data_IF_864017878186
#
_entry.id   IF_864017878186
#
_cell.length_a   1.000
_cell.length_b   1.000
_cell.length_c   1.000
_cell.angle_alpha   90.00
_cell.angle_beta   90.00
_cell.angle_gamma   90.00
#
_symmetry.space_group_name_H-M   'P 1'
#
loop_
_entity.id
_entity.type
_entity.pdbx_description
1 polymer ?
#
# COMPACT_ATOMS: atom_id res chain seq x y z
N UNK A 1 -22.26 -0.47 -10.00
CA UNK A 1 -22.04 0.51 -9.42
C UNK A 1 -21.76 1.67 -9.82
N UNK A 2 -22.03 2.91 -9.37
CA UNK A 2 -21.33 3.89 -10.11
C UNK A 2 -19.78 4.10 -10.82
N UNK A 3 -20.06 4.49 -11.70
CA UNK A 3 -18.94 4.62 -12.86
C UNK A 3 -17.13 5.17 -12.39
N UNK A 4 -17.51 6.32 -11.23
CA UNK A 4 -16.65 6.74 -10.37
C UNK A 4 -15.89 6.09 -9.82
N UNK A 5 -16.39 5.30 -9.09
CA UNK A 5 -15.80 4.31 -7.55
C UNK A 5 -15.04 2.76 -8.36
N UNK A 6 -15.32 2.77 -9.93
CA UNK A 6 -15.01 1.63 -10.35
C UNK A 6 -13.37 1.46 -10.76
N UNK A 7 -12.33 0.75 -10.75
CA UNK A 7 -11.29 0.70 -11.13
C UNK A 7 -11.36 -0.35 -12.23
N UNK A 8 -11.02 -0.05 -13.55
CA UNK A 8 -11.22 -0.73 -14.85
C UNK A 8 -9.91 -1.59 -14.78
N UNK A 9 -9.66 -2.69 -14.57
CA UNK A 9 -8.35 -3.37 -14.79
C UNK A 9 -8.19 -3.83 -16.39
N UNK A 10 -6.82 -4.06 -16.35
CA UNK A 10 -6.54 -5.07 -18.28
C UNK A 10 -5.39 -5.85 -17.91
N UNK A 11 -5.29 -6.99 -18.16
CA UNK A 11 -4.01 -7.56 -18.03
C UNK A 11 -2.42 -6.77 -18.93
N UNK A 12 -2.26 -6.97 -17.89
CA UNK A 12 -0.42 -6.24 -18.50
C UNK A 12 0.95 -7.27 -18.41
N UNK A 13 1.13 -7.69 -19.38
CA UNK A 13 1.61 -9.39 -18.80
C UNK A 13 3.44 -8.52 -18.53
N UNK A 14 4.04 -9.05 -17.40
CA UNK A 14 5.06 -8.70 -17.49
C UNK A 14 6.23 -8.74 -18.46
N UNK A 15 6.85 -7.52 -18.55
CA UNK A 15 8.59 -6.91 -19.35
C UNK A 15 9.39 -7.94 -18.85
N UNK A 16 9.91 -8.22 -17.99
CA UNK A 16 10.66 -9.21 -17.50
C UNK A 16 9.95 -10.30 -16.81
N UNK A 17 10.70 -11.70 -16.77
CA UNK A 17 10.59 -12.63 -15.91
C UNK A 17 10.49 -12.80 -14.70
N UNK A 18 8.97 -12.92 -13.90
CA UNK A 18 8.81 -12.47 -12.46
C UNK A 18 10.13 -13.83 -11.91
N UNK A 19 10.12 -13.52 -10.90
CA UNK A 19 11.82 -14.22 -10.20
C UNK A 19 10.61 -15.32 -9.17
N UNK A 20 10.62 -16.22 -9.99
CA UNK A 20 9.96 -17.64 -9.69
C UNK A 20 10.79 -18.19 -7.47
N UNK A 21 9.84 -18.81 -6.91
CA UNK A 21 9.98 -19.16 -5.86
C UNK A 21 10.61 -20.57 -5.86
N UNK A 22 10.29 -21.60 -6.48
CA UNK A 22 10.70 -22.86 -7.09
C UNK A 22 11.88 -22.57 -8.52
N UNK A 23 12.96 -23.55 -8.54
CA UNK A 23 13.42 -24.11 -9.44
C UNK A 23 13.30 -25.75 -9.96
N UNK A 24 13.64 -26.57 -11.11
CA UNK A 24 13.75 -27.68 -10.93
C UNK A 24 15.20 -28.03 -11.54
N UNK A 25 15.82 -28.68 -11.01
CA UNK A 25 17.23 -29.12 -11.54
C UNK A 25 17.34 -30.62 -12.15
N UNK A 26 17.76 -30.39 -13.27
CA UNK A 26 18.13 -32.13 -14.19
C UNK A 26 18.90 -32.43 -14.10
N UNK A 27 19.23 -33.66 -13.47
CA UNK A 27 20.83 -34.22 -13.57
C UNK A 27 20.49 -35.33 -15.11
N UNK A 28 20.64 -34.34 -15.76
CA UNK A 28 20.85 -35.31 -17.09
C UNK A 28 21.70 -36.37 -17.53
N UNK A 29 22.43 -36.16 -16.78
CA UNK A 29 24.03 -38.04 -16.82
C UNK A 29 23.07 -39.13 -16.64
N UNK A 30 21.65 -38.92 -15.90
CA UNK A 30 20.84 -40.06 -15.07
C UNK A 30 19.55 -40.47 -16.04
N UNK A 31 19.49 -38.98 -17.28
CA UNK A 31 18.42 -39.24 -18.19
C UNK A 31 18.47 -40.59 -19.01
N UNK A 32 17.72 -40.89 -19.54
CA UNK A 32 17.43 -42.35 -20.28
C UNK A 32 17.20 -41.76 -21.63
N UNK A 33 16.85 -40.59 -21.94
CA UNK A 33 17.04 -40.30 -22.95
C UNK A 33 15.54 -40.49 -24.32
N UNK A 34 15.31 -42.01 -23.87
CA UNK A 34 14.50 -42.84 -24.46
C UNK A 34 13.41 -42.75 -24.47
N UNK A 35 12.14 -42.36 -22.97
CA UNK A 35 11.39 -43.00 -22.43
C UNK A 35 10.22 -42.12 -23.51
N UNK A 36 9.51 -43.53 -23.87
CA UNK A 36 8.21 -43.45 -24.20
C UNK A 36 6.78 -42.39 -24.12
N UNK A 37 7.05 -42.53 -22.68
CA UNK A 37 6.18 -42.04 -21.81
C UNK A 37 6.48 -40.50 -21.02
N UNK A 38 7.91 -40.01 -21.47
CA UNK A 38 8.58 -39.02 -20.80
C UNK A 38 7.75 -38.40 -19.94
N UNK A 39 7.96 -37.97 -18.58
CA UNK A 39 7.01 -37.19 -17.94
C UNK A 39 7.07 -35.34 -17.94
N UNK A 40 8.69 -35.24 -19.12
CA UNK A 40 8.82 -33.80 -19.35
C UNK A 40 7.51 -33.15 -20.35
N UNK A 41 6.84 -34.17 -21.53
CA UNK A 41 5.87 -34.13 -22.00
C UNK A 41 4.54 -33.85 -21.38
N UNK A 42 4.07 -34.14 -19.78
CA UNK A 42 3.02 -34.03 -19.22
C UNK A 42 3.22 -32.71 -18.18
N UNK A 43 4.49 -31.89 -17.89
CA UNK A 43 4.24 -30.83 -17.64
C UNK A 43 3.40 -29.82 -17.94
N UNK A 44 2.07 -29.68 -16.74
CA UNK A 44 1.12 -28.42 -17.27
C UNK A 44 1.10 -27.26 -17.70
N UNK A 45 2.76 -27.07 -17.20
CA UNK A 45 3.21 -25.41 -17.00
C UNK A 45 4.36 -24.95 -18.81
N UNK A 46 3.80 -26.53 -19.53
CA UNK A 46 4.79 -26.67 -20.55
C UNK A 46 6.53 -26.04 -21.03
N UNK A 47 6.48 -25.92 -19.40
CA UNK A 47 8.39 -26.06 -18.96
C UNK A 47 9.16 -26.73 -20.05
N UNK A 48 9.12 -27.96 -20.34
CA UNK A 48 10.41 -28.97 -21.02
C UNK A 48 10.08 -28.46 -22.61
N UNK A 49 8.12 -28.51 -22.71
CA UNK A 49 8.31 -28.13 -24.01
C UNK A 49 8.89 -27.11 -25.47
N UNK A 50 8.74 -25.62 -24.19
CA UNK A 50 9.64 -24.79 -24.51
C UNK A 50 11.14 -25.19 -24.42
N UNK A 51 11.75 -25.94 -23.57
CA UNK A 51 12.82 -25.71 -23.60
C UNK A 51 13.71 -26.38 -24.17
N UNK A 52 14.16 -27.84 -25.11
CA UNK A 52 14.98 -28.45 -25.91
C UNK A 52 15.64 -27.47 -26.60
N UNK A 53 15.26 -26.97 -27.52
CA UNK A 53 15.63 -25.44 -28.37
C UNK A 53 15.94 -24.42 -28.05
N UNK A 54 14.86 -24.35 -27.29
CA UNK A 54 14.78 -22.96 -26.88
C UNK A 54 16.00 -22.49 -25.38
N UNK A 55 16.58 -23.32 -24.20
CA UNK A 55 17.77 -23.65 -23.51
C UNK A 55 19.13 -23.46 -23.95
N UNK A 56 19.18 -23.68 -25.22
CA UNK A 56 20.54 -23.66 -26.09
C UNK A 56 20.35 -22.17 -26.98
N UNK A 57 19.43 -21.97 -26.61
CA UNK A 57 19.61 -20.39 -27.58
C UNK A 57 18.88 -19.00 -26.60
N UNK A 58 18.46 -19.63 -25.11
CA UNK A 58 18.52 -18.22 -24.12
C UNK A 58 19.57 -17.59 -23.97
N UNK A 59 18.99 -15.98 -24.03
CA UNK A 59 20.27 -14.96 -23.22
C UNK A 59 20.09 -15.20 -21.69
N UNK A 60 18.86 -15.42 -21.08
CA UNK A 60 19.19 -15.84 -19.52
C UNK A 60 17.36 -17.49 -19.43
N UNK A 61 17.64 -17.69 -17.97
CA UNK A 61 17.30 -19.12 -18.23
C UNK A 61 15.84 -19.37 -17.70
N UNK A 62 14.62 -19.07 -18.65
CA UNK A 62 13.32 -18.70 -17.89
C UNK A 62 12.93 -19.74 -17.58
N UNK A 63 13.28 -21.25 -17.49
CA UNK A 63 12.72 -22.28 -16.97
C UNK A 63 12.80 -21.74 -15.34
N UNK A 64 14.01 -20.84 -14.35
CA UNK A 64 13.56 -21.15 -12.98
C UNK A 64 12.61 -19.96 -12.78
N UNK A 65 11.94 -19.27 -13.47
CA UNK A 65 11.16 -18.13 -13.55
C UNK A 65 9.38 -18.62 -13.53
N UNK A 66 9.54 -19.79 -14.19
CA UNK A 66 8.00 -20.37 -15.11
C UNK A 66 7.10 -21.36 -13.48
N UNK A 67 8.34 -22.26 -13.26
CA UNK A 67 7.64 -22.89 -12.53
C UNK A 67 7.46 -23.21 -11.27
N UNK A 68 5.90 -23.75 -11.17
CA UNK A 68 4.78 -23.45 -10.08
C UNK A 68 4.71 -25.02 -9.16
N UNK A 69 6.09 -25.46 -9.33
CA UNK A 69 6.24 -26.93 -8.11
C UNK A 69 5.27 -27.60 -7.81
N UNK A 70 4.66 -28.11 -9.20
CA UNK A 70 3.72 -28.89 -9.15
C UNK A 70 3.84 -30.78 -8.64
N UNK A 71 5.17 -30.58 -8.62
CA UNK A 71 5.77 -32.19 -8.30
C UNK A 71 5.56 -33.26 -9.37
N UNK A 72 4.89 -33.02 -10.25
CA UNK A 72 4.55 -34.12 -11.50
C UNK A 72 5.81 -34.46 -11.77
N UNK A 73 6.92 -33.54 -12.35
CA UNK A 73 8.03 -33.82 -12.86
C UNK A 73 8.94 -34.94 -12.01
N UNK A 74 9.07 -34.48 -10.92
CA UNK A 74 9.83 -35.47 -9.61
C UNK A 74 9.00 -36.73 -9.63
N UNK A 75 7.71 -36.86 -9.39
CA UNK A 75 6.99 -37.76 -9.24
C UNK A 75 6.91 -39.29 -9.92
N UNK A 76 6.76 -38.45 -11.25
CA UNK A 76 6.04 -39.19 -12.27
C UNK A 76 7.88 -39.51 -12.90
N UNK A 77 8.88 -39.19 -12.65
CA UNK A 77 10.02 -39.56 -13.48
C UNK A 77 10.43 -41.01 -13.23
N UNK A 78 10.37 -41.87 -14.06
CA UNK A 78 11.00 -43.39 -14.15
C UNK A 78 11.91 -43.34 -13.20
N UNK A 79 13.12 -42.41 -13.62
CA UNK A 79 14.80 -42.25 -13.31
C UNK A 79 14.90 -41.26 -12.49
N UNK A 80 13.79 -41.13 -11.40
CA UNK A 80 13.99 -39.46 -10.08
C UNK A 80 15.27 -38.80 -10.65
N UNK A 81 15.37 -37.96 -11.64
CA UNK A 81 16.55 -36.79 -12.42
C UNK A 81 16.29 -35.92 -12.01
N UNK A 82 14.94 -35.39 -11.55
CA UNK A 82 14.85 -33.91 -10.94
C UNK A 82 14.55 -34.06 -9.83
N UNK A 83 15.09 -32.76 -9.07
CA UNK A 83 14.86 -32.19 -7.99
C UNK A 83 14.32 -30.80 -7.93
N UNK A 84 13.77 -30.26 -6.68
CA UNK A 84 13.27 -28.98 -6.50
C UNK A 84 14.19 -28.56 -5.64
N UNK A 85 14.75 -27.31 -5.95
CA UNK A 85 15.28 -26.38 -5.34
C UNK A 85 14.40 -24.97 -5.10
N UNK A 86 15.04 -24.58 -3.94
CA UNK A 86 14.33 -22.69 -3.80
C UNK A 86 15.20 -22.01 -5.00
N UNK A 87 14.81 -21.29 -5.56
CA UNK A 87 16.09 -20.23 -6.85
C UNK A 87 16.81 -19.53 -5.89
N UNK A 88 18.02 -19.25 -5.76
CA UNK A 88 18.63 -18.47 -5.35
C UNK A 88 18.49 -17.36 -5.42
N UNK A 89 17.73 -16.81 -6.75
CA UNK A 89 17.56 -15.36 -6.74
C UNK A 89 16.65 -14.58 -6.17
N UNK A 90 15.53 -15.68 -5.83
CA UNK A 90 14.10 -15.46 -5.36
C UNK A 90 14.60 -14.98 -4.20
N UNK A 91 16.20 -15.18 -3.47
CA UNK A 91 16.24 -15.40 -1.79
C UNK A 91 17.20 -13.84 -1.98
N UNK A 92 17.36 -13.24 -2.92
CA UNK A 92 17.59 -12.05 -3.52
C UNK A 92 17.30 -11.00 -3.80
N UNK A 93 15.64 -11.14 -3.85
CA UNK A 93 15.09 -9.93 -3.76
C UNK A 93 14.28 -9.33 -2.26
N UNK A 94 13.62 -8.27 -2.02
CA UNK A 94 12.87 -8.09 -1.27
C UNK A 94 14.30 -7.81 0.06
N UNK A 95 13.71 -7.72 1.18
CA UNK A 95 14.13 -7.65 2.41
C UNK A 95 13.07 -8.07 3.74
N UNK A 96 13.27 -8.04 4.88
CA UNK A 96 12.45 -8.80 5.82
C UNK A 96 11.33 -8.26 6.18
N UNK A 97 10.85 -7.02 5.90
CA UNK A 97 9.21 -6.82 5.51
C UNK A 97 8.55 -6.96 4.28
N UNK A 98 9.41 -6.61 3.16
CA UNK A 98 8.78 -6.73 1.70
C UNK A 98 9.35 -8.69 1.38
N UNK A 99 8.99 -9.07 2.10
CA UNK A 99 9.73 -10.39 1.52
C UNK A 99 9.32 -11.05 -0.05
N UNK A 100 10.25 -11.50 -0.50
CA UNK A 100 9.86 -12.25 -2.27
C UNK A 100 8.72 -13.12 -2.44
N UNK A 101 7.55 -13.19 -1.24
CA UNK A 101 6.43 -13.71 -1.72
C UNK A 101 5.37 -12.07 -1.58
N UNK A 102 5.66 -11.49 -1.06
CA UNK A 102 4.91 -10.27 -1.24
C UNK A 102 5.11 -9.70 -2.41
N UNK A 103 6.68 -9.93 -2.78
CA UNK A 103 6.66 -8.76 -3.88
C UNK A 103 6.27 -9.87 -5.27
N UNK A 104 5.72 -11.71 -4.80
CA UNK A 104 5.06 -12.33 -6.66
C UNK A 104 4.07 -11.95 -6.23
N UNK A 105 3.51 -11.75 -5.30
CA UNK A 105 1.97 -11.52 -5.17
C UNK A 105 1.70 -10.09 -5.79
N UNK A 106 2.53 -9.55 -5.58
CA UNK A 106 1.94 -7.97 -6.29
C UNK A 106 2.20 -8.15 -7.68
N UNK A 107 3.48 -8.74 -8.36
CA UNK A 107 4.03 -8.75 -9.93
C UNK A 107 2.40 -9.35 -10.15
N UNK A 108 1.79 -10.46 -9.86
CA UNK A 108 0.69 -11.19 -10.32
C UNK A 108 -0.20 -10.39 -10.09
N UNK A 109 -0.73 -9.19 -8.96
CA UNK A 109 -1.87 -8.43 -9.25
C UNK A 109 -1.98 -7.50 -10.25
N UNK A 110 -0.55 -6.59 -10.23
CA UNK A 110 0.03 -5.71 -10.99
C UNK A 110 -0.13 -6.56 -12.35
N UNK A 111 -0.23 -7.62 -12.56
CA UNK A 111 -0.03 -7.74 -13.93
C UNK A 111 -1.34 -8.61 -14.32
N UNK A 112 -2.41 -8.99 -13.60
CA UNK A 112 -4.09 -9.69 -13.59
C UNK A 112 -4.44 -8.65 -13.31
N UNK A 113 -4.44 -7.65 -12.69
CA UNK A 113 -5.58 -7.03 -11.83
C UNK A 113 -6.91 -7.93 -11.18
N UNK A 114 -6.02 -8.99 -11.00
CA UNK A 114 -7.55 -9.69 -10.08
C UNK A 114 -6.38 -10.14 -8.47
N UNK A 115 -7.38 -10.55 -7.60
CA UNK A 115 -6.73 -11.08 -6.16
C UNK A 115 -6.57 -12.48 -6.95
N UNK A 116 -5.38 -12.50 -5.76
CA UNK A 116 -4.98 -14.20 -5.66
C UNK A 116 -5.71 -15.22 -5.13
N UNK A 117 -5.37 -16.32 -5.72
CA UNK A 117 -6.74 -17.49 -5.07
C UNK A 117 -7.20 -17.60 -3.81
N UNK A 118 -5.60 -17.34 -2.63
CA UNK A 118 -5.19 -16.79 -1.26
C UNK A 118 -6.32 -15.54 -0.55
N UNK A 119 -6.76 -14.88 -1.82
CA UNK A 119 -7.19 -13.35 -1.22
C UNK A 119 -8.34 -13.32 -0.51
N UNK A 120 -8.95 -14.56 0.03
CA UNK A 120 -10.19 -13.98 0.36
C UNK A 120 -10.02 -13.91 1.96
N UNK A 121 -8.66 -13.75 2.54
CA UNK A 121 -7.84 -13.04 3.78
C UNK A 121 -6.78 -13.46 3.89
N UNK A 122 -5.92 -12.48 5.38
CA UNK A 122 -4.98 -12.43 5.66
C UNK A 122 -4.37 -14.22 5.86
N UNK A 123 -3.31 -14.87 4.92
CA UNK A 123 -2.90 -16.09 5.70
C UNK A 123 -1.18 -15.78 5.85
N UNK A 124 -1.02 -14.69 6.26
CA UNK A 124 -0.42 -14.13 6.88
C UNK A 124 0.33 -14.93 8.23
N UNK A 125 0.96 -14.61 9.66
CA UNK A 125 1.59 -15.04 10.93
C UNK A 125 -0.18 -14.56 11.53
N UNK A 126 -0.29 -14.88 12.49
CA UNK A 126 -1.08 -14.01 13.40
C UNK A 126 -0.57 -13.69 14.92
N UNK A 127 0.73 -14.38 15.33
CA UNK A 127 1.98 -13.77 15.96
C UNK A 127 3.89 -13.44 15.25
N UNK A 128 3.40 -12.63 14.42
CA UNK A 128 4.52 -12.30 13.99
C UNK A 128 4.74 -10.44 14.21
N UNK A 129 5.58 -10.14 13.81
CA UNK A 129 5.74 -8.03 13.87
C UNK A 129 4.63 -7.74 13.21
N UNK A 130 4.24 -6.17 13.81
CA UNK A 130 3.55 -5.36 13.43
C UNK A 130 1.98 -5.44 13.33
N UNK A 131 1.99 -5.66 11.53
CA UNK A 131 0.03 -5.80 11.20
C UNK A 131 0.21 -7.52 11.29
N UNK A 132 1.42 -8.25 11.33
CA UNK A 132 1.26 -9.47 11.73
C UNK A 132 1.06 -9.84 12.90
N UNK A 133 1.27 -9.37 14.01
CA UNK A 133 0.39 -9.50 15.19
C UNK A 133 -1.56 -9.08 15.58
N UNK A 134 -1.55 -8.73 14.23
CA UNK A 134 -3.45 -7.39 14.44
C UNK A 134 -3.99 -8.70 12.92
N UNK A 135 -5.31 -9.76 13.35
CA UNK A 135 -6.00 -9.70 12.10
C UNK A 135 -7.63 -9.10 12.22
N UNK A 136 -8.04 -9.29 11.00
CA UNK A 136 -9.25 -9.01 10.69
C UNK A 136 -10.22 -10.06 11.04
N UNK A 137 -11.26 -9.75 11.63
CA UNK A 137 -12.53 -10.18 12.13
C UNK A 137 -13.69 -10.10 10.97
N UNK A 138 -13.58 -11.26 10.00
CA UNK A 138 -14.53 -11.42 9.05
C UNK A 138 -15.81 -12.49 9.19
N UNK A 139 -16.46 -12.51 10.62
CA UNK A 139 -17.19 -13.18 10.97
C UNK A 139 -18.40 -13.22 11.26
N UNK A 140 -19.42 -12.09 10.41
CA UNK A 140 -20.46 -11.38 10.21
C UNK A 140 -21.18 -12.44 9.64
N UNK A 141 -22.24 -13.23 9.90
CA UNK A 141 -23.33 -14.02 9.03
C UNK A 141 -24.53 -12.95 8.77
N UNK A 142 -23.97 -12.47 7.47
CA UNK A 142 -24.67 -11.38 6.80
C UNK A 142 -25.96 -12.11 6.17
N UNK A 143 -27.16 -12.13 6.07
CA UNK A 143 -28.27 -12.69 4.88
C UNK A 143 -29.11 -11.85 4.54
N UNK A 144 -28.99 -11.74 3.14
CA UNK A 144 -28.24 -11.93 2.03
C UNK A 144 -26.89 -11.92 2.45
N UNK A 145 -25.58 -12.36 1.49
CA UNK A 145 -24.30 -12.36 1.30
C UNK A 145 -24.15 -10.67 0.72
N UNK A 146 -23.48 -10.36 1.14
CA UNK A 146 -23.29 -9.06 0.59
C UNK A 146 -22.24 -9.04 -0.07
N UNK A 147 -21.88 -8.22 -1.52
CA UNK A 147 -21.19 -9.01 -2.66
C UNK A 147 -20.98 -7.82 -3.33
N UNK A 148 -19.86 -7.24 -2.53
CA UNK A 148 -18.86 -5.71 -2.82
C UNK A 148 -18.53 -5.56 -4.30
N UNK A 149 -17.97 -7.05 -5.14
CA UNK A 149 -17.36 -7.08 -6.21
C UNK A 149 -18.34 -7.38 -7.54
N UNK A 150 -19.26 -7.78 -7.61
CA UNK A 150 -19.98 -8.20 -8.54
C UNK A 150 -21.48 -7.00 -8.41
N UNK A 151 -20.96 -6.31 -7.50
CA UNK A 151 -21.98 -4.91 -7.25
C UNK A 151 -23.42 -5.64 -7.54
N UNK A 152 -23.97 -6.57 -6.30
CA UNK A 152 -24.94 -6.83 -5.82
C UNK A 152 -25.21 -6.25 -4.52
N UNK A 153 -24.32 -5.54 -4.09
CA UNK A 153 -24.82 -4.70 -2.91
C UNK A 153 -23.58 -3.41 -3.43
N UNK A 154 -23.69 -2.20 -3.32
CA UNK A 154 -23.10 -0.89 -3.26
C UNK A 154 -22.02 -1.28 -1.87
N UNK A 155 -20.40 -0.89 -1.86
CA UNK A 155 -19.98 -1.09 -1.31
C UNK A 155 -18.97 0.62 -0.94
N UNK A 156 -19.24 1.88 -0.36
CA UNK A 156 -18.55 3.00 -0.69
C UNK A 156 -17.07 2.87 0.04
N UNK A 157 -15.62 2.43 -1.16
CA UNK A 157 -14.69 2.67 -0.56
C UNK A 157 -14.20 4.37 -0.94
N UNK A 158 -14.64 5.28 -0.55
CA UNK A 158 -14.18 6.85 -1.09
C UNK A 158 -14.06 7.49 0.20
N UNK A 159 -12.83 8.23 0.58
CA UNK A 159 -13.10 8.62 1.70
C UNK A 159 -12.94 10.50 1.51
N UNK A 160 -12.74 11.43 2.58
CA UNK A 160 -12.88 12.79 2.20
C UNK A 160 -11.15 13.22 3.10
N UNK A 161 -11.08 14.36 2.62
CA UNK A 161 -9.45 14.65 3.29
C UNK A 161 -9.81 16.29 3.35
N UNK A 162 -10.77 16.80 3.50
CA UNK A 162 -11.21 18.10 3.77
C UNK A 162 -11.94 18.06 5.11
N UNK A 163 -11.60 19.13 5.85
CA UNK A 163 -11.99 19.64 7.46
C UNK A 163 -13.65 19.18 7.15
N UNK A 164 -14.23 18.64 8.37
CA UNK A 164 -15.75 19.18 8.28
C UNK A 164 -15.61 19.87 9.88
N UNK A 165 -17.34 20.71 9.27
CA UNK A 165 -17.86 21.89 10.46
C UNK A 165 -18.28 20.70 11.33
N UNK A 166 -17.95 21.05 12.84
CA UNK A 166 -18.34 20.31 13.79
C UNK A 166 -19.96 20.13 14.38
N UNK A 167 -20.38 21.16 13.78
CA UNK A 167 -22.45 21.00 13.95
C UNK A 167 -22.48 22.11 12.69
N UNK A 168 -23.28 21.75 12.25
CA UNK A 168 -24.37 22.80 10.94
C UNK A 168 -24.93 23.66 11.67
N UNK A 169 -25.15 25.08 11.20
CA UNK A 169 -25.59 26.03 11.61
C UNK A 169 -26.16 26.45 10.54
N UNK A 170 -27.71 27.23 10.40
CA UNK A 170 -28.60 27.78 9.72
C UNK A 170 -28.94 29.13 10.38
N UNK A 171 -28.96 29.95 9.21
CA UNK A 171 -29.44 31.19 9.27
C UNK A 171 -31.56 30.99 9.26
N UNK A 172 -31.66 31.91 9.94
CA UNK A 172 -34.01 32.12 10.26
C UNK A 172 -34.21 31.60 8.46
N UNK A 173 -33.43 32.20 7.54
CA UNK A 173 -33.98 31.73 6.02
C UNK A 173 -33.77 30.67 5.73
N UNK A 174 -32.92 29.82 6.26
CA UNK A 174 -32.61 28.01 6.08
C UNK A 174 -31.32 28.11 5.57
N UNK A 175 -30.44 29.15 5.08
CA UNK A 175 -29.43 29.06 4.64
C UNK A 175 -28.11 28.52 5.30
N UNK A 176 -26.95 28.25 5.21
CA UNK A 176 -26.09 27.46 6.14
C UNK A 176 -25.31 28.77 6.65
N UNK A 177 -24.74 28.77 7.90
CA UNK A 177 -24.63 29.87 8.70
C UNK A 177 -22.87 29.21 9.16
N UNK A 178 -22.48 28.36 8.59
CA UNK A 178 -20.76 28.07 8.86
C UNK A 178 -20.58 27.96 7.33
N UNK A 179 -19.17 28.24 7.19
CA UNK A 179 -18.38 28.20 6.17
C UNK A 179 -18.20 26.37 5.88
N UNK A 180 -18.46 26.13 4.76
CA UNK A 180 -18.42 25.26 4.05
C UNK A 180 -17.42 24.47 3.17
N UNK A 181 -16.01 24.22 3.27
CA UNK A 181 -14.70 24.34 2.40
C UNK A 181 -15.25 23.37 1.12
N UNK A 182 -14.80 23.58 0.02
CA UNK A 182 -14.96 22.25 -1.09
C UNK A 182 -13.95 20.79 -0.26
N UNK A 183 -15.22 19.54 -0.68
CA UNK A 183 -14.57 18.57 -0.21
C UNK A 183 -14.00 17.83 -1.09
N UNK A 184 -12.51 17.02 -0.61
CA UNK A 184 -11.76 16.64 -1.06
C UNK A 184 -12.01 15.17 -1.56
N UNK A 185 -12.57 14.40 -1.76
CA UNK A 185 -12.96 12.99 -2.37
C UNK A 185 -11.74 12.23 -2.82
N UNK A 186 -11.48 10.87 -1.87
CA UNK A 186 -10.46 10.22 -2.92
C UNK A 186 -11.36 8.97 -2.91
N UNK A 187 -11.37 8.82 -3.99
CA UNK A 187 -12.34 7.21 -4.28
C UNK A 187 -11.73 6.16 -3.52
N UNK A 188 -10.89 5.94 -3.43
CA UNK A 188 -10.34 4.50 -2.64
C UNK A 188 -8.89 4.99 -1.95
N UNK A 189 -8.75 4.56 -0.39
CA UNK A 189 -8.44 4.85 1.14
C UNK A 189 -6.88 5.03 0.88
N UNK A 190 -6.32 4.96 -1.01
CA UNK A 190 -5.19 4.81 -1.04
C UNK A 190 -4.48 6.18 -1.92
N UNK A 191 -3.81 7.00 -1.13
CA UNK A 191 -3.05 8.11 -1.94
C UNK A 191 -1.10 7.07 -2.46
N UNK A 192 -0.92 8.30 -3.43
CA UNK A 192 0.56 7.59 -3.92
C UNK A 192 1.28 8.60 -2.85
N UNK A 193 3.06 8.24 -2.91
CA UNK A 193 4.17 9.27 -2.45
C UNK A 193 5.06 9.54 -3.49
N UNK A 194 5.84 10.10 -4.03
CA UNK A 194 7.47 9.67 -4.75
C UNK A 194 7.94 9.08 -3.88
N UNK A 195 8.75 7.72 -4.20
CA UNK A 195 9.15 7.04 -3.18
C UNK A 195 10.73 7.80 -2.77
N UNK A 196 10.70 7.57 -1.61
CA UNK A 196 12.56 7.93 -1.74
C UNK A 196 13.44 6.88 -1.66
N UNK A 197 13.14 5.61 -2.75
CA UNK A 197 14.02 4.94 -2.91
C UNK A 197 13.95 4.77 -3.93
N UNK A 198 14.95 3.53 -5.10
CA UNK A 198 14.50 2.56 -6.49
C UNK A 198 15.00 4.27 -7.92
N UNK A 199 15.07 3.45 -9.05
CA UNK A 199 15.17 4.23 -9.95
C UNK A 199 13.77 5.46 -10.30
N UNK A 200 14.02 6.62 -9.87
CA UNK A 200 12.40 7.54 -10.29
C UNK A 200 12.86 8.25 -11.68
N UNK A 201 13.44 7.77 -12.35
CA UNK A 201 13.01 8.30 -13.80
C UNK A 201 11.75 9.34 -14.25
N UNK A 202 12.24 10.91 -15.11
CA UNK A 202 11.10 11.03 -15.42
C UNK A 202 9.69 10.01 -15.75
N UNK A 203 9.99 8.97 -16.62
CA UNK A 203 9.37 8.14 -17.42
C UNK A 203 8.09 7.68 -15.85
N UNK A 204 9.26 7.26 -14.73
CA UNK A 204 8.58 6.55 -13.46
C UNK A 204 8.02 7.34 -12.98
N UNK A 205 7.80 8.35 -12.82
CA UNK A 205 7.15 9.54 -12.27
C UNK A 205 5.91 9.82 -12.94
N UNK A 206 5.49 10.02 -14.35
CA UNK A 206 4.83 9.96 -15.24
C UNK A 206 3.82 9.09 -15.28
N UNK A 207 4.24 7.77 -14.73
CA UNK A 207 3.71 6.13 -14.75
C UNK A 207 2.75 6.38 -13.76
N UNK A 208 3.35 6.77 -12.59
CA UNK A 208 2.44 6.90 -11.25
C UNK A 208 1.45 7.73 -11.48
N UNK A 209 1.62 9.06 -11.75
CA UNK A 209 0.63 10.55 -12.39
C UNK A 209 -0.23 9.95 -12.90
N UNK A 210 -0.20 9.66 -14.04
CA UNK A 210 -0.81 8.57 -14.99
C UNK A 210 -1.90 7.86 -14.24
N UNK A 211 -1.39 7.08 -13.43
CA UNK A 211 -2.41 6.30 -12.51
C UNK A 211 -2.97 6.42 -11.74
N UNK A 212 -2.38 7.56 -10.91
CA UNK A 212 -3.14 8.26 -10.07
C UNK A 212 -4.46 9.03 -10.39
N UNK A 213 -4.14 10.20 -11.79
CA UNK A 213 -5.40 10.86 -12.31
C UNK A 213 -6.22 9.61 -12.68
N UNK A 214 -5.87 8.53 -13.32
CA UNK A 214 -7.23 7.74 -14.08
C UNK A 214 -7.74 7.16 -12.91
N UNK A 215 -6.97 6.65 -11.86
CA UNK A 215 -8.00 6.05 -10.22
C UNK A 215 -8.94 7.38 -9.45
N UNK A 216 -8.13 8.67 -9.59
CA UNK A 216 -9.00 10.13 -9.19
C UNK A 216 -8.14 9.78 -7.85
N UNK A 217 -7.39 9.46 -7.52
CA UNK A 217 -6.24 9.74 -6.22
C UNK A 217 -5.29 10.82 -6.77
N UNK A 218 -4.09 11.01 -5.50
CA UNK A 218 -3.52 12.19 -5.73
C UNK A 218 -2.26 11.26 -5.04
N UNK A 219 -1.11 11.94 -5.46
CA UNK A 219 0.26 11.74 -5.43
C UNK A 219 1.59 13.02 -4.53
N UNK A 220 1.63 12.88 -3.45
CA UNK A 220 2.47 13.58 -2.46
C UNK A 220 3.76 13.55 -3.23
N UNK A 221 4.46 14.89 -3.48
CA UNK A 221 5.42 14.75 -4.27
C UNK A 221 6.41 16.04 -3.55
N UNK A 222 7.58 16.27 -3.25
CA UNK A 222 8.47 17.62 -2.95
C UNK A 222 8.55 18.62 -4.24
N UNK A 223 7.37 19.89 -3.57
CA UNK A 223 7.74 21.09 -4.61
C UNK A 223 8.86 21.03 -5.16
N UNK A 224 9.81 21.44 -4.97
CA UNK A 224 11.55 21.04 -5.91
C UNK A 224 11.58 19.99 -7.00
N UNK A 225 10.68 19.07 -6.53
CA UNK A 225 10.56 18.00 -7.88
C UNK A 225 9.81 18.00 -8.76
N UNK A 226 8.87 19.16 -8.92
CA UNK A 226 7.98 19.46 -9.69
C UNK A 226 8.70 20.24 -11.09
N UNK A 227 9.06 19.32 -12.32
CA UNK A 227 9.31 20.20 -13.12
C UNK A 227 8.28 20.45 -14.02
N UNK A 228 8.22 21.69 -15.04
CA UNK A 228 7.45 21.88 -16.01
C UNK A 228 6.61 20.73 -16.66
N UNK A 229 7.31 19.30 -16.73
CA UNK A 229 6.31 18.23 -17.60
C UNK A 229 5.50 17.87 -16.51
N UNK A 230 5.98 17.74 -14.75
CA UNK A 230 5.11 17.34 -14.42
C UNK A 230 3.64 18.10 -13.50
N UNK A 231 4.16 19.57 -14.10
CA UNK A 231 2.96 20.75 -14.06
C UNK A 231 1.72 20.66 -14.53
N UNK A 232 1.88 19.90 -15.46
CA UNK A 232 1.10 19.60 -16.20
C UNK A 232 -0.41 18.17 -15.63
N UNK A 233 -0.25 17.73 -14.69
CA UNK A 233 -0.88 16.70 -13.78
C UNK A 233 -1.73 17.50 -12.96
N UNK A 234 -1.26 19.13 -12.36
CA UNK A 234 -2.10 19.70 -11.69
C UNK A 234 -2.52 19.14 -10.30
N UNK A 235 -3.72 19.28 -10.19
CA UNK A 235 -4.65 19.10 -8.92
C UNK A 235 -4.03 17.80 -8.40
N UNK A 236 -3.55 16.43 -9.47
CA UNK A 236 -3.33 15.12 -9.17
C UNK A 236 -2.13 14.93 -7.70
N UNK A 237 -1.21 16.86 -8.05
CA UNK A 237 0.00 16.53 -7.28
C UNK A 237 -0.36 17.25 -5.97
N UNK A 238 0.07 17.05 -4.84
CA UNK A 238 0.11 17.22 -3.69
C UNK A 238 1.64 17.87 -3.61
N UNK A 239 1.53 19.06 -3.59
CA UNK A 239 3.22 19.59 -2.86
C UNK A 239 3.41 19.20 -1.55
N UNK A 240 4.75 19.18 -1.42
CA UNK A 240 5.12 19.32 -0.06
C UNK A 240 6.15 20.50 -0.22
N UNK A 241 5.71 21.44 1.07
CA UNK A 241 6.07 22.50 1.16
C UNK A 241 7.14 22.30 2.46
N UNK A 242 8.53 23.33 2.92
CA UNK A 242 8.42 23.46 4.05
C UNK A 242 8.23 25.02 4.45
N UNK A 243 8.50 25.02 6.24
CA UNK A 243 8.31 26.47 6.42
C UNK A 243 8.97 27.51 5.75
N UNK A 244 10.08 27.62 5.60
CA UNK A 244 11.04 28.63 4.74
C UNK A 244 10.95 28.33 3.50
N UNK A 245 10.87 27.49 2.48
CA UNK A 245 10.45 27.42 1.37
C UNK A 245 8.83 27.87 0.50
N UNK A 246 8.02 28.01 1.26
CA UNK A 246 6.41 27.74 0.74
C UNK A 246 6.43 28.97 -0.26
N UNK A 247 6.67 30.02 0.20
CA UNK A 247 7.05 31.46 -0.44
C UNK A 247 6.91 31.24 -2.01
N UNK A 248 7.73 30.69 -2.31
CA UNK A 248 9.13 30.26 -3.84
C UNK A 248 7.48 29.38 -4.45
N UNK A 249 6.49 28.94 -4.12
CA UNK A 249 5.75 28.31 -4.66
C UNK A 249 4.35 28.55 -4.75
N UNK A 250 3.83 30.37 -4.48
CA UNK A 250 2.82 30.95 -4.51
C UNK A 250 2.28 30.33 -5.52
N UNK A 251 2.47 30.46 -6.70
CA UNK A 251 1.62 30.29 -8.11
C UNK A 251 1.42 28.40 -8.30
N UNK A 252 2.02 27.46 -7.70
CA UNK A 252 1.87 26.35 -7.82
C UNK A 252 0.59 26.19 -6.71
N UNK A 253 0.86 26.97 -5.48
CA UNK A 253 -0.37 26.56 -4.31
C UNK A 253 -1.35 27.02 -4.69
N UNK A 254 -1.36 27.98 -5.23
CA UNK A 254 -2.81 28.96 -5.78
C UNK A 254 -3.30 27.82 -7.12
N UNK A 255 -3.18 26.65 -7.48
CA UNK A 255 -3.62 25.97 -8.28
C UNK A 255 -3.82 24.65 -7.92
N UNK A 256 -3.46 24.25 -6.77
CA UNK A 256 -3.39 22.91 -5.67
C UNK A 256 -4.49 22.83 -5.13
N UNK A 257 -5.15 21.99 -4.70
CA UNK A 257 -6.43 21.35 -3.97
C UNK A 257 -6.17 20.97 -2.55
N UNK A 258 -4.98 20.44 -2.16
CA UNK A 258 -4.09 20.16 -1.27
C UNK A 258 -2.70 20.66 -0.88
N UNK A 259 -1.93 21.10 -0.07
CA UNK A 259 -0.44 21.08 0.18
C UNK A 259 -0.32 20.18 1.39
N UNK A 260 1.08 19.49 1.52
CA UNK A 260 1.93 18.98 2.54
C UNK A 260 2.72 20.18 2.89
N UNK A 261 2.30 20.29 4.43
CA UNK A 261 3.74 21.11 5.46
C UNK A 261 4.07 19.93 6.35
N UNK A 262 5.73 20.01 6.13
CA UNK A 262 6.62 19.00 7.36
C UNK A 262 6.60 19.52 8.71
N UNK A 263 5.94 19.10 9.74
CA UNK A 263 5.52 19.70 10.84
C UNK A 263 7.13 20.15 11.66
N UNK A 264 6.88 21.50 12.08
CA UNK A 264 7.84 21.68 12.92
C UNK A 264 7.48 22.64 13.88
N UNK A 265 7.85 22.98 15.25
CA UNK A 265 7.60 23.82 16.35
C UNK A 265 7.09 25.30 15.07
N UNK A 266 5.78 25.74 15.98
CA UNK A 266 5.46 27.13 15.23
C UNK A 266 4.81 26.68 14.22
N UNK A 267 4.54 25.85 13.63
CA UNK A 267 3.80 25.80 12.32
C UNK A 267 2.33 26.40 12.00
N UNK A 268 1.93 26.61 13.12
CA UNK A 268 0.47 27.22 13.64
C UNK A 268 0.15 28.58 12.51
N UNK A 269 1.16 29.36 12.88
CA UNK A 269 1.08 30.82 11.87
C UNK A 269 1.39 30.76 10.56
N UNK A 270 1.85 29.44 10.05
CA UNK A 270 2.15 29.33 8.54
C UNK A 270 0.94 28.83 7.55
N UNK A 271 0.12 27.89 8.69
CA UNK A 271 -0.87 27.55 8.23
C UNK A 271 -1.74 28.41 7.76
N UNK A 272 -2.07 29.84 8.44
CA UNK A 272 -2.78 30.98 8.49
C UNK A 272 -2.46 31.33 7.03
N UNK A 273 -0.84 31.55 7.18
CA UNK A 273 -0.74 31.89 5.42
C UNK A 273 -0.77 31.29 4.17
N UNK A 274 -1.00 30.03 4.35
CA UNK A 274 -1.23 29.02 3.05
C UNK A 274 -2.44 29.32 3.21
N UNK A 275 -3.54 29.12 3.84
CA UNK A 275 -4.59 29.64 3.97
C UNK A 275 -5.02 31.03 3.09
N UNK A 276 -3.90 32.12 3.70
CA UNK A 276 -4.51 32.94 3.07
C UNK A 276 -3.78 33.22 1.26
N UNK A 277 -2.71 32.06 0.70
CA UNK A 277 -2.68 32.11 -0.59
C UNK A 277 -3.70 31.41 -1.17
N UNK A 278 -4.26 30.31 -0.93
CA UNK A 278 -5.68 29.79 -1.29
C UNK A 278 -6.57 29.36 -0.21
N UNK A 279 -7.51 30.08 -0.03
CA UNK A 279 -8.61 30.04 0.92
C UNK A 279 -9.50 28.48 1.07
N UNK A 280 -9.74 27.79 -0.19
CA UNK A 280 -9.69 26.65 -0.63
C UNK A 280 -9.13 25.33 -0.32
N UNK A 281 -7.91 26.00 -0.37
CA UNK A 281 -6.76 24.85 -0.46
C UNK A 281 -6.97 23.94 1.31
N UNK A 282 -6.76 22.73 0.95
CA UNK A 282 -6.76 21.30 1.80
C UNK A 282 -5.53 21.87 2.60
N UNK A 283 -4.98 21.91 3.68
CA UNK A 283 -3.71 21.35 4.38
C UNK A 283 -3.70 20.39 5.33
N UNK A 284 -2.60 19.34 4.47
CA UNK A 284 -1.99 18.40 5.16
C UNK A 284 -0.40 18.57 6.10
N UNK A 285 -0.71 18.26 7.33
CA UNK A 285 0.77 18.35 8.05
C UNK A 285 1.13 17.10 8.16
N UNK A 286 2.48 16.86 7.51
CA UNK A 286 3.28 15.90 7.86
C UNK A 286 4.06 15.58 8.93
N UNK A 287 3.71 14.52 10.11
CA UNK A 287 4.29 14.62 11.41
C UNK A 287 4.58 13.16 11.14
N UNK A 288 6.66 13.45 11.78
CA UNK A 288 7.15 12.04 11.33
C UNK A 288 6.83 11.57 12.86
N UNK A 289 6.50 10.13 13.06
CA UNK A 289 6.62 9.32 14.05
C UNK A 289 7.90 9.26 14.71
N UNK A 290 8.81 10.29 15.34
CA UNK A 290 9.95 9.72 16.03
C UNK A 290 10.12 9.73 17.50
N UNK A 291 10.52 8.80 18.45
CA UNK A 291 10.48 8.93 19.67
C UNK A 291 10.68 10.35 20.48
N UNK A 292 11.21 11.21 20.06
CA UNK A 292 11.50 12.84 20.18
C UNK A 292 10.35 13.56 19.87
N UNK A 293 9.12 13.29 19.86
CA UNK A 293 8.24 14.22 19.50
C UNK A 293 6.55 13.25 20.24
N UNK A 294 6.00 14.11 20.85
CA UNK A 294 4.55 13.50 21.54
C UNK A 294 3.53 13.96 20.60
N UNK A 295 3.29 12.75 19.65
CA UNK A 295 3.10 12.43 18.22
C UNK A 295 1.28 12.95 18.89
N UNK A 296 0.78 12.62 19.88
CA UNK A 296 -0.23 12.28 20.26
C UNK A 296 -0.83 13.77 20.42
N UNK A 297 -0.04 14.28 21.59
CA UNK A 297 -0.31 15.78 21.85
C UNK A 297 -0.85 16.86 20.67
N UNK A 298 0.98 16.68 19.88
CA UNK A 298 1.05 17.47 18.57
C UNK A 298 -0.27 17.36 18.20
N UNK A 299 -0.95 15.86 17.95
CA UNK A 299 -1.83 15.76 16.95
C UNK A 299 -3.15 16.51 17.33
N UNK A 300 -3.55 16.48 18.39
CA UNK A 300 -4.28 17.31 19.31
C UNK A 300 -4.30 18.65 19.07
N UNK A 301 -2.89 19.47 19.36
CA UNK A 301 -2.96 20.47 19.31
C UNK A 301 -3.13 21.34 17.94
N UNK A 302 -2.75 20.45 16.95
CA UNK A 302 -2.80 20.92 15.19
C UNK A 302 -4.35 20.93 15.21
N UNK A 303 -5.29 19.87 15.52
CA UNK A 303 -6.57 19.81 14.80
C UNK A 303 -7.28 20.87 15.59
N UNK A 304 -6.94 21.67 16.46
CA UNK A 304 -7.63 22.52 17.13
C UNK A 304 -7.60 24.02 16.19
N UNK A 305 -6.24 23.61 15.07
CA UNK A 305 -6.04 25.23 14.09
C UNK A 305 -6.63 24.59 12.52
N UNK A 306 -6.16 25.89 11.66
CA UNK A 306 -6.97 25.31 10.46
C UNK A 306 -6.49 24.21 9.90
N UNK A 307 -5.83 23.13 9.87
CA UNK A 307 -5.50 22.27 9.44
C UNK A 307 -6.52 21.27 9.15
N UNK A 308 -6.54 20.53 7.97
CA UNK A 308 -7.53 19.60 7.33
C UNK A 308 -7.34 18.32 7.99
N UNK A 309 -6.06 17.84 7.58
CA UNK A 309 -5.38 16.45 7.76
C UNK A 309 -4.20 16.13 8.33
N UNK A 310 -3.53 15.13 9.48
CA UNK A 310 -2.61 15.10 10.04
C UNK A 310 -1.94 13.76 8.96
N UNK A 311 -0.87 13.27 8.40
CA UNK A 311 -0.43 12.75 7.74
C UNK A 311 1.21 12.04 9.04
N UNK A 312 0.65 10.73 9.71
CA UNK A 312 1.73 10.82 10.37
C UNK A 312 2.42 9.59 9.52
N UNK A 313 3.64 10.02 9.77
CA UNK A 313 4.41 9.32 8.83
C UNK A 313 5.64 8.47 9.68
N UNK A 314 5.69 7.06 9.31
CA UNK A 314 6.72 5.84 9.67
C UNK A 314 7.65 5.82 8.64
N UNK A 315 8.58 4.86 9.37
CA UNK A 315 9.86 4.71 8.36
C UNK A 315 9.14 3.51 7.23
N UNK A 316 10.26 2.80 6.34
CA UNK A 316 9.47 2.41 5.17
C UNK A 316 9.30 1.19 5.64
N UNK A 317 9.75 0.58 6.57
CA UNK A 317 8.74 -0.29 7.70
C UNK A 317 8.04 -0.86 8.63
N UNK A 318 7.09 0.58 8.48
CA UNK A 318 6.16 1.05 9.42
C UNK A 318 6.52 0.80 11.03
N UNK A 319 8.03 1.68 11.04
CA UNK A 319 8.48 1.88 12.34
C UNK A 319 8.70 3.35 13.02
N UNK A 320 8.90 3.21 13.95
CA UNK A 320 9.35 4.67 14.64
C UNK A 320 10.62 5.29 14.73
N UNK A 321 10.64 6.18 14.26
CA UNK A 321 11.92 7.02 13.63
C UNK A 321 13.02 7.29 14.99
N UNK A 322 14.08 7.27 14.85
CA UNK A 322 15.08 7.37 16.27
C UNK A 322 15.00 6.91 17.28
N UNK A 323 14.23 5.89 17.26
CA UNK A 323 14.17 5.38 18.99
C UNK A 323 15.34 4.11 18.74
N UNK A 324 15.27 3.17 19.65
CA UNK A 324 16.46 2.34 20.09
C UNK A 324 15.68 1.20 20.36
N UNK A 325 13.92 1.35 20.71
CA UNK A 325 12.67 -0.05 20.79
C UNK A 325 11.82 0.93 19.65
N UNK A 326 12.13 0.36 18.50
CA UNK A 326 10.69 1.16 17.79
C UNK A 326 9.14 0.69 17.59
N UNK A 327 8.63 1.27 17.99
CA UNK A 327 7.10 0.89 17.77
C UNK A 327 6.56 1.15 17.03
N UNK A 328 5.75 0.05 16.40
CA UNK A 328 4.88 -0.32 15.09
C UNK A 328 3.98 1.24 14.84
N UNK A 329 3.63 1.24 13.43
CA UNK A 329 2.37 2.30 13.38
C UNK A 329 1.34 2.28 13.71
N UNK A 330 0.85 1.03 13.85
CA UNK A 330 -0.51 0.50 14.47
C UNK A 330 -0.57 0.85 15.92
N UNK A 331 0.40 0.70 16.86
CA UNK A 331 -0.04 1.03 18.05
C UNK A 331 -0.07 2.55 18.23
N UNK A 332 1.00 3.41 17.71
CA UNK A 332 1.42 4.75 17.13
C UNK A 332 0.21 5.35 16.78
N UNK A 333 -0.48 4.55 15.89
CA UNK A 333 -1.66 5.41 15.00
C UNK A 333 -2.82 5.32 16.35
N UNK A 334 -2.94 4.13 17.39
CA UNK A 334 -3.94 3.98 17.96
C UNK A 334 -3.86 4.84 19.20
N UNK A 335 -2.76 5.63 19.48
CA UNK A 335 -2.58 6.24 20.44
C UNK A 335 -2.71 7.88 20.30
N UNK A 336 -2.68 8.46 18.91
CA UNK A 336 -3.00 9.61 18.21
C UNK A 336 -4.55 9.31 17.94
N UNK A 337 -4.97 8.89 17.59
CA UNK A 337 -6.90 8.38 17.24
C UNK A 337 -7.20 8.42 18.94
N UNK A 338 -7.21 7.75 19.72
CA UNK A 338 -7.93 7.39 20.74
C UNK A 338 -7.96 9.44 22.09
N UNK A 339 -6.25 9.44 21.58
CA UNK A 339 -5.99 11.33 22.38
C UNK A 339 -6.81 12.27 21.34
N UNK A 340 -6.92 11.93 19.70
CA UNK A 340 -8.20 12.77 19.06
C UNK A 340 -9.59 12.35 19.88
N UNK A 341 -9.66 11.56 20.09
CA UNK A 341 -11.45 10.96 20.18
C UNK A 341 -11.60 11.45 21.55
N UNK A 342 -10.81 11.18 22.31
CA UNK A 342 -10.89 11.75 24.13
C UNK A 342 -10.93 13.63 24.15
N UNK A 343 -10.25 13.86 23.21
CA UNK A 343 -10.65 15.65 22.86
C UNK A 343 -11.73 16.10 21.78
N UNK A 344 -12.21 15.10 21.26
CA UNK A 344 -13.70 15.28 20.47
C UNK A 344 -13.37 16.10 19.30
N UNK A 345 -11.98 16.16 18.82
CA UNK A 345 -11.62 16.47 17.80
C UNK A 345 -11.76 15.63 16.25
N UNK A 346 -11.25 14.41 16.36
CA UNK A 346 -11.54 13.37 15.62
C UNK A 346 -12.83 13.14 14.48
N UNK A 347 -13.60 13.75 14.93
CA UNK A 347 -14.30 14.15 13.47
C UNK A 347 -14.39 14.93 12.40
N UNK A 348 -13.72 16.27 12.76
CA UNK A 348 -13.27 17.34 11.74
C UNK A 348 -12.41 17.03 11.29
N UNK A 349 -11.19 16.58 11.84
CA UNK A 349 -9.91 15.71 11.06
C UNK A 349 -9.40 15.09 10.70
N UNK A 350 -9.03 14.28 9.55
CA UNK A 350 -8.41 13.51 9.06
C UNK A 350 -6.98 13.23 9.36
N UNK A 351 -7.01 11.59 9.57
CA UNK A 351 -5.90 11.46 9.47
C UNK A 351 -5.43 10.41 8.48
N UNK A 352 -4.00 10.45 7.90
CA UNK A 352 -3.26 9.94 6.79
C UNK A 352 -2.46 8.89 7.55
N UNK A 353 -1.63 7.99 6.89
CA UNK A 353 -0.68 7.41 7.51
C UNK A 353 0.02 6.60 6.37
N UNK A 354 1.54 7.00 6.33
CA UNK A 354 2.55 6.31 5.74
C UNK A 354 3.60 5.30 6.14
N UNK A 355 4.32 4.64 5.73
CA UNK A 355 5.02 3.41 6.18
C UNK A 355 4.72 1.83 6.27
N UNK A 356 5.12 1.18 6.08
CA UNK A 356 4.89 -0.51 6.78
C UNK A 356 3.73 -0.62 5.47
N UNK A 357 3.48 -0.37 4.31
CA UNK A 357 2.36 -0.40 3.72
C UNK A 357 2.41 -1.67 2.49
N UNK A 358 2.25 -2.77 2.81
CA UNK A 358 3.02 -4.03 1.65
C UNK A 358 1.96 -4.97 1.03
N UNK A 359 0.62 -4.63 1.54
CA UNK A 359 -0.28 -5.50 0.89
C UNK A 359 -1.97 -4.52 0.94
N UNK A 360 -2.75 -5.16 0.66
CA UNK A 360 -3.92 -4.86 0.71
C UNK A 360 -4.63 -4.61 1.97
N UNK A 361 -4.12 -5.94 3.01
CA UNK A 361 -4.49 -6.05 4.14
C UNK A 361 -4.19 -4.66 4.86
N UNK A 362 -2.63 -4.15 4.77
CA UNK A 362 -2.38 -3.86 5.84
C UNK A 362 -3.05 -2.11 5.79
N UNK A 363 -3.39 -1.84 4.01
CA UNK A 363 -4.26 -0.68 4.00
C UNK A 363 -5.49 -0.55 5.19
N UNK A 364 -6.12 -1.76 5.21
CA UNK A 364 -7.41 -2.14 5.99
C UNK A 364 -7.13 -1.94 7.88
N UNK A 365 -5.88 -2.76 7.72
CA UNK A 365 -5.16 -2.70 9.61
C UNK A 365 -5.22 -1.05 9.87
N UNK A 366 -4.72 -0.39 8.84
CA UNK A 366 -3.98 0.95 9.28
C UNK A 366 -5.27 1.90 9.55
N UNK A 367 -6.33 1.76 8.53
CA UNK A 367 -7.73 3.00 8.58
C UNK A 367 -8.31 2.16 10.37
N UNK A 368 -8.22 0.54 10.78
CA UNK A 368 -8.87 0.08 11.72
C UNK A 368 -8.34 0.30 12.70
N UNK A 369 -6.54 0.78 13.17
CA UNK A 369 -5.92 1.42 13.90
C UNK A 369 -5.90 3.08 13.66
N UNK A 370 -7.23 3.81 13.04
CA UNK A 370 -7.35 4.74 13.43
C UNK A 370 -7.60 5.89 12.15
N UNK A 371 -6.67 5.71 11.17
CA UNK A 371 -6.27 6.75 9.88
C UNK A 371 -7.93 6.51 9.19
N UNK A 372 -8.00 7.85 8.21
CA UNK A 372 -8.87 7.51 7.32
C UNK A 372 -8.35 7.19 5.58
N UNK A 373 -7.14 7.17 5.68
CA UNK A 373 -6.35 7.20 4.28
C UNK A 373 -5.15 6.09 4.63
N UNK A 374 -4.42 6.06 3.50
CA UNK A 374 -3.22 5.41 4.10
C UNK A 374 -2.74 5.99 2.16
N UNK A 375 -0.99 6.64 3.05
CA UNK A 375 -0.38 6.56 1.57
C UNK A 375 0.76 5.53 1.31
N UNK A 376 1.04 5.25 -0.26
CA UNK A 376 1.73 4.19 -0.53
C UNK A 376 2.97 4.80 -1.40
N UNK A 377 4.47 4.05 -1.18
CA UNK A 377 5.20 4.20 -2.30
C UNK A 377 5.73 3.45 -3.08
N UNK A 378 6.51 2.27 -2.24
CA UNK A 378 7.18 1.11 -2.70
C UNK A 378 6.17 -0.20 -3.54
N UNK A 379 5.21 -0.20 -3.09
CA UNK A 379 3.96 -0.80 -3.75
C UNK A 379 3.93 -0.30 -5.39
N UNK A 380 3.91 0.82 -5.51
CA UNK A 380 4.14 1.48 -6.75
C UNK A 380 5.35 0.96 -7.54
N UNK A 381 6.49 1.00 -6.96
CA UNK A 381 7.71 0.42 -8.05
C UNK A 381 7.70 -1.03 -7.99
N UNK A 382 7.52 -1.57 -7.20
CA UNK A 382 6.65 -3.34 -7.52
C UNK A 382 5.88 -3.56 -8.29
N UNK A 383 4.79 -2.52 -8.24
CA UNK A 383 3.97 -2.84 -9.64
C UNK A 383 4.52 -2.71 -10.82
N UNK A 384 5.16 -1.52 -11.19
CA UNK A 384 6.38 -1.76 -12.23
C UNK A 384 7.43 -2.68 -12.51
N UNK A 385 7.56 -3.61 -11.70
CA UNK A 385 8.47 -4.95 -11.94
C UNK A 385 9.88 -4.26 -10.57
N UNK A 386 9.58 -3.69 -10.16
CA UNK A 386 10.76 -3.61 -9.40
C UNK A 386 11.53 -4.30 -8.39
N UNK A 387 12.22 -5.27 -8.15
CA UNK A 387 12.76 -6.52 -7.53
C UNK A 387 13.15 -6.18 -5.91
N UNK A 388 12.91 -4.73 -5.43
CA UNK A 388 13.55 -4.18 -4.04
C UNK A 388 14.98 -5.21 -3.65
N UNK A 389 16.16 -5.12 -4.94
CA UNK A 389 17.11 -6.15 -5.16
C UNK A 389 18.32 -4.98 -4.50
N UNK A 390 18.13 -3.37 -3.84
CA UNK A 390 19.14 -2.80 -3.50
C UNK A 390 20.09 -2.65 -4.40
N UNK A 391 20.11 -2.71 -5.73
CA UNK A 391 21.13 -2.23 -7.20
C UNK A 391 20.98 -1.24 -6.93
N UNK A 392 19.86 -0.55 -7.17
CA UNK A 392 20.07 0.86 -7.07
C UNK A 392 20.40 2.10 -6.57
N UNK A 393 20.54 1.26 -4.79
CA UNK A 393 21.49 1.94 -3.72
C UNK A 393 22.90 2.14 -4.22
N UNK A 394 23.46 0.88 -4.39
CA UNK A 394 24.82 0.51 -4.76
C UNK A 394 25.21 1.09 -6.11
N UNK A 395 24.76 1.96 -6.85
CA UNK A 395 25.31 2.24 -8.33
C UNK A 395 25.00 1.66 -9.09
N UNK A 396 24.19 0.31 -9.13
CA UNK A 396 24.70 -0.76 -10.07
C UNK A 396 23.37 -0.67 -10.69
N UNK A 397 23.14 -1.23 -11.92
CA UNK A 397 22.56 -1.39 -12.97
C UNK A 397 21.03 -2.08 -12.86
N UNK A 398 19.89 -1.73 -13.11
CA UNK A 398 18.71 -2.16 -12.36
C UNK A 398 18.41 -3.07 -13.54
N UNK A 399 17.92 -4.31 -12.90
CA UNK A 399 18.38 -5.78 -13.51
C UNK A 399 16.74 -5.36 -14.67
N UNK A 400 15.58 -4.53 -13.86
CA UNK A 400 14.66 -4.62 -15.02
C UNK A 400 14.39 -3.00 -15.64
N UNK A 401 15.13 -2.45 -15.87
CA UNK A 401 15.62 -1.42 -16.45
C UNK A 401 14.56 0.25 -16.35
N UNK A 402 14.13 -0.49 -14.93
CA UNK A 402 12.85 0.68 -14.61
C UNK A 402 12.73 2.37 -14.99
N UNK A 403 13.49 2.75 -15.07
CA UNK A 403 14.18 4.00 -15.85
C UNK A 403 13.50 4.32 -17.25
N UNK A 404 13.62 3.36 -17.92
CA UNK A 404 13.39 3.55 -19.24
C UNK A 404 11.80 2.35 -19.58
N UNK A 405 10.82 2.75 -18.39
CA UNK A 405 9.76 2.15 -18.65
C UNK A 405 9.32 2.82 -19.14
N UNK A 406 8.26 2.37 -19.93
CA UNK A 406 7.10 2.88 -21.12
C UNK A 406 5.92 3.59 -20.04
N UNK A 407 5.64 4.43 -19.60
CA UNK A 407 4.68 5.51 -18.90
C UNK A 407 3.37 4.88 -18.60
N UNK A 408 2.72 4.78 -20.28
CA UNK A 408 1.15 3.82 -20.10
C UNK A 408 1.24 2.03 -19.52
N UNK A 409 2.49 1.44 -20.26
CA UNK A 409 2.52 0.45 -19.37
C UNK A 409 2.53 0.38 -18.22
N UNK A 410 3.52 1.27 -17.30
CA UNK A 410 3.50 1.32 -15.81
C UNK A 410 2.28 1.83 -15.32
N UNK A 411 1.92 2.70 -15.94
CA UNK A 411 0.38 3.63 -15.24
C UNK A 411 -0.46 2.36 -15.10
N UNK A 412 -0.91 1.38 -16.13
CA UNK A 412 -1.57 0.06 -16.30
C UNK A 412 -1.41 -0.55 -15.32
N UNK A 413 -0.29 -0.92 -14.79
CA UNK A 413 0.61 -2.18 -13.56
C UNK A 413 0.33 -1.48 -12.39
N UNK A 414 -0.14 -0.38 -12.14
CA UNK A 414 -0.58 0.37 -10.78
C UNK A 414 -2.00 0.50 -10.96
N UNK A 415 -2.79 0.56 -11.96
CA UNK A 415 -4.09 0.28 -11.95
C UNK A 415 -4.66 -0.67 -11.53
N UNK A 416 -3.95 -1.80 -12.34
CA UNK A 416 -4.00 -3.39 -11.75
C UNK A 416 -3.94 -3.29 -10.69
N UNK A 417 -2.90 -3.01 -9.86
CA UNK A 417 -2.41 -3.14 -8.21
C UNK A 417 -3.60 -2.83 -7.68
N UNK A 418 -3.96 -1.63 -7.63
CA UNK A 418 -4.94 -0.54 -6.99
C UNK A 418 -6.60 -1.19 -6.96
N UNK A 419 -6.74 -1.81 -8.23
CA UNK A 419 -8.44 -2.76 -8.70
C UNK A 419 -8.11 -3.75 -8.09
N UNK A 420 -6.82 -4.88 -7.48
CA UNK A 420 -7.14 -6.14 -7.11
C UNK A 420 -7.00 -5.64 -5.41
N UNK A 421 -6.26 -4.21 -5.17
CA UNK A 421 -6.34 -3.83 -3.67
C UNK A 421 -7.78 -3.63 -2.93
N UNK A 422 -8.73 -2.74 -4.18
CA UNK A 422 -9.69 -2.41 -4.08
C UNK A 422 -10.88 -3.46 -3.92
N UNK A 423 -10.65 -4.73 -4.63
CA UNK A 423 -11.25 -5.27 -4.70
C UNK A 423 -11.43 -6.66 -3.16
N UNK A 424 -10.14 -6.68 -2.78
CA UNK A 424 -9.88 -7.00 -1.27
C UNK A 424 -10.17 -7.02 -0.20
N UNK A 425 -10.51 -5.59 -0.44
CA UNK A 425 -11.42 -4.18 0.60
C UNK A 425 -12.63 -4.67 0.38
N UNK A 426 -13.33 -4.81 -0.82
CA UNK A 426 -14.47 -5.07 -0.42
C UNK A 426 -14.78 -6.21 -0.11
N UNK A 427 -14.32 -7.25 -1.02
CA UNK A 427 -14.47 -8.56 -0.32
C UNK A 427 -14.41 -8.82 1.51
N UNK A 428 -13.61 -7.98 1.87
CA UNK A 428 -13.15 -8.13 3.87
C UNK A 428 -14.50 -7.09 3.87
N UNK A 429 -14.97 -5.68 3.61
CA UNK A 429 -16.33 -4.95 4.21
C UNK A 429 -17.45 -5.76 3.86
N UNK A 430 -17.61 -6.63 2.49
CA UNK A 430 -18.82 -7.59 2.62
C UNK A 430 -18.99 -8.45 3.48
N UNK A 431 -17.76 -9.44 3.69
CA UNK A 431 -17.42 -10.32 5.17
C UNK A 431 -17.92 -9.42 6.30
N UNK A 432 -17.37 -8.21 6.16
CA UNK A 432 -17.61 -8.03 7.83
C UNK A 432 -19.16 -7.03 8.21
N UNK A 433 -19.80 -7.20 6.83
CA UNK A 433 -21.33 -6.56 7.03
C UNK A 433 -21.29 -4.98 6.87
N UNK A 434 -19.93 -4.26 6.46
CA UNK A 434 -19.82 -3.04 6.79
C UNK A 434 -20.01 -2.52 4.47
N UNK A 435 -20.55 -1.34 4.42
CA UNK A 435 -21.15 -1.06 3.24
C UNK A 435 -20.36 0.64 3.10
N UNK A 436 -18.77 0.93 4.24
CA UNK A 436 -18.77 2.07 3.73
C UNK A 436 -16.81 1.40 4.31
N UNK A 437 -16.02 2.33 3.72
CA UNK A 437 -14.71 2.21 4.13
C UNK A 437 -14.69 2.66 5.44
N UNK A 438 -15.21 3.87 5.90
CA UNK A 438 -15.23 4.99 6.75
C UNK A 438 -15.35 4.50 7.69
N UNK A 439 -16.37 3.23 8.70
CA UNK A 439 -16.67 2.44 8.98
C UNK A 439 -15.27 1.74 9.86
N UNK A 440 -14.68 1.58 8.68
CA UNK A 440 -13.57 0.51 9.71
C UNK A 440 -12.70 1.21 10.98
N UNK A 441 -12.68 2.93 10.58
CA UNK A 441 -12.11 3.67 11.36
C UNK A 441 -12.38 3.78 12.60
N UNK A 442 -11.06 3.10 13.09
CA UNK A 442 -11.09 2.97 14.98
C UNK A 442 -12.01 1.92 15.29
N UNK A 443 -12.43 0.96 14.47
CA UNK A 443 -13.47 -0.53 14.36
C UNK A 443 -12.81 -1.57 15.13
N UNK A 444 -11.86 -1.33 16.16
CA UNK A 444 -11.27 -2.41 17.08
C UNK A 444 -11.85 -3.88 16.91
N UNK A 445 -13.33 -3.43 17.59
CA UNK A 445 -14.34 -4.81 17.58
C UNK A 445 -14.24 -5.53 16.64
N UNK A 446 -13.58 -5.33 14.82
CA UNK A 446 -13.74 -6.13 14.12
C UNK A 446 -12.11 -6.68 13.71
N UNK A 447 -11.02 -6.58 14.95
CA UNK A 447 -10.11 -7.25 15.02
C UNK A 447 -9.60 -7.67 15.80
N UNK A 448 -8.76 -8.77 15.36
CA UNK A 448 -8.29 -9.78 16.72
C UNK A 448 -7.06 -8.89 17.30
N UNK A 449 -6.50 -9.23 18.37
CA UNK A 449 -4.79 -8.38 18.33
C UNK A 449 -4.20 -9.65 19.31
N UNK A 450 -3.53 -9.85 19.01
CA UNK A 450 -2.71 -11.22 19.48
C UNK A 450 -2.13 -10.57 20.77
N UNK A 451 -1.54 -9.19 21.12
CA UNK A 451 -0.84 -9.27 22.41
C UNK A 451 -2.25 -8.84 23.42
N UNK A 452 -3.42 -8.51 23.05
CA UNK A 452 -4.78 -8.32 24.05
C UNK A 452 -5.34 -10.10 23.85
N UNK A 453 -5.22 -10.53 23.30
CA UNK A 453 -5.91 -12.35 23.34
C UNK A 453 -4.74 -12.91 24.06
N UNK A 454 -3.05 -12.67 23.60
CA UNK A 454 -2.76 -13.44 24.61
C UNK A 454 -2.38 -13.01 26.54
N UNK A 455 -2.84 -11.90 26.63
CA UNK A 455 -2.99 -10.83 27.77
C UNK A 455 -3.98 -11.78 28.20
N UNK A 456 -5.21 -12.02 27.50
CA UNK A 456 -6.86 -11.82 28.76
C UNK A 456 -6.49 -13.79 28.44
N UNK A 457 -6.04 -14.46 27.78
CA UNK A 457 -5.91 -15.62 27.76
C UNK A 457 -4.95 -16.59 28.83
N UNK A 458 -3.61 -16.51 28.60
CA UNK A 458 -2.24 -16.53 28.87
C UNK A 458 -1.68 -15.69 30.40
N UNK A 459 -2.23 -14.78 30.67
CA UNK A 459 -1.94 -14.00 31.37
C UNK A 459 -2.01 -14.31 32.67
N UNK A 460 -3.40 -14.94 33.37
CA UNK A 460 -3.67 -15.36 34.39
C UNK A 460 -2.98 -16.63 34.70
N UNK A 461 -2.07 -17.25 34.00
CA UNK A 461 -2.13 -18.15 33.92
C UNK A 461 -0.25 -18.17 34.55
N UNK A 462 0.48 -17.36 32.99
CA UNK A 462 1.46 -17.56 33.17
C UNK A 462 2.20 -16.03 33.51
N UNK A 463 1.71 -15.04 33.91
CA UNK A 463 1.57 -13.43 33.79
C UNK A 463 2.28 -12.94 32.44
N UNK A 464 2.11 -11.41 32.48
CA UNK A 464 2.72 -10.79 31.49
C UNK A 464 3.45 -10.85 31.07
N UNK A 465 3.57 -11.06 29.60
CA UNK A 465 4.70 -11.23 28.90
C UNK A 465 5.86 -10.15 28.56
N UNK A 466 6.90 -10.43 28.92
CA UNK A 466 7.86 -9.23 29.01
C UNK A 466 8.78 -8.64 28.23
N UNK A 467 8.59 -9.67 26.70
CA UNK A 467 8.98 -9.17 25.72
C UNK A 467 8.05 -8.61 24.63
N UNK A 468 8.20 -7.71 23.88
CA UNK A 468 7.00 -7.33 22.77
C UNK A 468 7.58 -8.11 21.55
N UNK A 469 6.70 -8.22 20.81
CA UNK A 469 6.62 -9.45 19.57
C UNK A 469 7.72 -8.61 18.79
N UNK A 470 7.24 -6.86 18.41
CA UNK A 470 8.55 -6.31 18.21
C UNK A 470 9.60 -5.81 18.30
N UNK A 471 9.83 -6.41 19.34
CA UNK A 471 11.14 -6.07 19.58
C UNK A 471 12.29 -7.77 18.90
N UNK A 472 13.12 -7.54 17.86
CA UNK A 472 13.85 -8.08 17.02
C UNK A 472 14.25 -7.86 16.03
#
# INVERSE_FOLDING_TARGET
MPQKYTIHTKPAPPKFYPVGKYATIEFRENCAGSCKECVKKKCVYDIFKKNYLHMSQMEEPEYLYTCNSCFRCIQECTKGIFSRVINPEYRGIGDEYYTPDVINRTWYQAHTGSIPVSGAGYRGPFAGKGFDSMWTDMSEIVRPTRDGIHGREYINTCIELSRRPERLAFHEDGSLAVAVGPILEIPLPILFEKPKFGVLSQKVLVSMLQAAQTIGTKMFMDADDIDETLESFGTVIIPNVKKDNFHKFADLLKRSDMVEIDYEPGIEHVLEKLKAINGNLAISVGLPLSAALNYAEIGVELSKTVMDTLHVKADYNGREFNSQNPRFIKDMLRDIHIAMVKAGTRRQINILASGGVSMAEHVNKTIICGADGVVIDRPLLLAMECRLCNRCRNELSCPVKLGDIDPEYGSNRIINLMGAWRNQMLEMLGAMGMREARRLRGEVGRSMWFEDLEKESFAPIFGERKISLDVG
#
